data_IF_881700340993
#
_entry.id   IF_881700340993
#
_cell.length_a   1.000
_cell.length_b   1.000
_cell.length_c   1.000
_cell.angle_alpha   90.00
_cell.angle_beta   90.00
_cell.angle_gamma   90.00
#
_symmetry.space_group_name_H-M   'P 1'
#
loop_
_entity.id
_entity.type
_entity.pdbx_description
1 polymer ?
#
# COMPACT_ATOMS: atom_id res chain seq x y z
N UNK A 1 -11.62 -7.49 -3.39
CA UNK A 1 -12.40 -8.03 -2.36
C UNK A 1 -12.80 -6.82 -1.07
N UNK A 2 -11.95 -6.83 -0.31
CA UNK A 2 -11.97 -5.82 0.59
C UNK A 2 -11.11 -4.87 0.41
N UNK A 3 -11.11 -3.81 0.43
CA UNK A 3 -9.87 -2.72 -0.46
C UNK A 3 -9.26 -2.65 0.78
N UNK A 4 -9.50 -2.07 2.09
CA UNK A 4 -8.45 -1.74 3.42
C UNK A 4 -8.75 -2.51 4.35
N UNK A 5 -8.16 -3.98 4.16
CA UNK A 5 -8.29 -4.57 5.73
C UNK A 5 -7.41 -4.19 6.67
N UNK A 6 -7.99 -3.70 7.78
CA UNK A 6 -7.25 -2.94 9.14
C UNK A 6 -7.45 -3.42 10.51
N UNK A 7 -7.28 -4.78 10.64
CA UNK A 7 -8.45 -5.59 12.03
C UNK A 7 -7.06 -5.28 13.16
N UNK A 8 -5.81 -5.06 12.36
CA UNK A 8 -4.65 -4.91 13.27
C UNK A 8 -5.16 -3.05 13.94
N UNK A 9 -4.97 -2.55 13.26
CA UNK A 9 -5.60 -1.13 14.09
C UNK A 9 -6.61 -1.18 14.81
N UNK A 10 -8.13 -1.68 13.94
CA UNK A 10 -9.36 -1.40 14.31
C UNK A 10 -9.85 -2.24 16.15
N UNK A 11 -9.13 -3.18 15.79
CA UNK A 11 -9.26 -4.15 17.11
C UNK A 11 -7.78 -4.70 18.15
N UNK A 12 -6.95 -4.49 17.49
CA UNK A 12 -5.79 -4.82 18.21
C UNK A 12 -4.26 -3.60 18.61
N UNK A 13 -4.50 -2.32 17.94
CA UNK A 13 -3.65 -1.57 17.72
C UNK A 13 -2.38 -2.13 17.83
N UNK A 14 -2.09 -2.59 16.63
CA UNK A 14 -0.72 -3.39 16.44
C UNK A 14 -0.25 -3.25 14.88
N UNK A 15 0.99 -2.36 14.80
CA UNK A 15 1.42 -1.74 13.64
C UNK A 15 1.96 -2.36 13.20
N UNK A 16 2.93 -3.14 13.85
CA UNK A 16 4.33 -3.88 13.26
C UNK A 16 4.00 -5.27 12.59
N UNK A 17 4.24 -5.72 11.62
CA UNK A 17 3.72 -6.93 10.85
C UNK A 17 4.15 -7.92 11.31
N UNK A 18 5.68 -7.64 11.77
CA UNK A 18 5.97 -9.20 12.35
C UNK A 18 5.73 -9.73 13.49
N UNK A 19 5.30 -8.73 14.29
CA UNK A 19 4.80 -8.72 15.49
C UNK A 19 3.03 -9.33 15.38
N UNK A 20 2.09 -9.06 14.65
CA UNK A 20 1.19 -9.22 14.30
C UNK A 20 0.84 -10.81 13.72
N UNK A 21 1.85 -10.93 12.53
CA UNK A 21 1.98 -12.50 12.12
C UNK A 21 2.36 -13.65 13.50
N UNK A 22 3.84 -12.98 14.24
CA UNK A 22 3.25 -14.17 15.47
C UNK A 22 2.30 -13.60 16.65
N UNK A 23 1.63 -13.14 16.45
CA UNK A 23 0.42 -12.95 17.47
C UNK A 23 -0.78 -13.46 17.09
N UNK A 24 -1.24 -13.04 15.68
CA UNK A 24 -2.34 -13.03 15.83
C UNK A 24 -2.64 -13.92 14.03
N UNK A 25 -1.80 -14.05 13.41
CA UNK A 25 -1.89 -15.06 12.26
C UNK A 25 -2.48 -16.37 13.10
N UNK A 26 -3.24 -16.97 11.47
CA UNK A 26 -4.29 -17.76 11.58
C UNK A 26 -5.02 -17.56 12.85
N UNK A 27 -5.65 -16.43 12.98
CA UNK A 27 -7.07 -16.22 13.83
C UNK A 27 -8.01 -15.25 12.95
N UNK A 28 -9.26 -15.11 13.65
CA UNK A 28 -9.84 -14.52 12.47
C UNK A 28 -9.97 -12.93 12.30
N UNK A 29 -8.76 -12.19 12.79
CA UNK A 29 -7.82 -10.87 12.51
C UNK A 29 -7.38 -11.16 11.24
N UNK A 30 -6.90 -11.84 10.99
CA UNK A 30 -5.52 -12.56 9.99
C UNK A 30 -6.46 -12.86 8.54
N UNK A 31 -6.02 -11.26 7.88
CA UNK A 31 -7.08 -11.43 6.33
C UNK A 31 -6.15 -12.51 5.49
N UNK A 32 -5.09 -13.33 5.81
CA UNK A 32 -4.72 -14.33 5.36
C UNK A 32 -5.14 -15.13 5.19
N UNK A 33 -6.47 -15.47 6.23
CA UNK A 33 -7.22 -16.74 7.00
C UNK A 33 -8.38 -16.20 6.37
N UNK A 34 -8.75 -14.46 6.08
CA UNK A 34 -10.07 -14.51 5.59
C UNK A 34 -10.21 -14.50 3.93
N UNK A 35 -9.21 -13.91 3.29
CA UNK A 35 -9.49 -13.86 1.91
C UNK A 35 -9.55 -15.07 0.63
N UNK A 36 -8.56 -15.82 1.24
CA UNK A 36 -8.77 -17.27 0.40
C UNK A 36 -10.09 -17.62 -0.16
N UNK A 37 -10.68 -18.10 0.87
CA UNK A 37 -11.89 -18.95 1.21
C UNK A 37 -12.85 -17.82 0.27
N UNK A 38 -13.10 -16.58 -0.26
CA UNK A 38 -13.57 -15.40 -0.65
C UNK A 38 -13.13 -15.72 -2.25
N UNK A 39 -11.76 -15.61 -2.46
CA UNK A 39 -11.56 -15.35 -4.11
C UNK A 39 -12.25 -17.42 -4.35
N UNK A 40 -12.13 -18.39 -3.96
CA UNK A 40 -12.80 -19.68 -3.84
C UNK A 40 -13.80 -19.30 -4.33
N UNK A 41 -14.89 -19.04 -3.49
CA UNK A 41 -16.45 -18.64 -3.48
C UNK A 41 -16.63 -17.68 -4.89
N UNK A 42 -15.62 -16.85 -4.94
CA UNK A 42 -16.18 -15.90 -5.99
C UNK A 42 -15.57 -17.25 -7.22
N UNK A 43 -14.69 -17.80 -7.08
CA UNK A 43 -14.15 -18.94 -8.72
C UNK A 43 -15.59 -19.11 -8.62
N UNK A 44 -16.62 -19.85 -7.69
CA UNK A 44 -17.54 -20.95 -8.48
C UNK A 44 -18.68 -20.26 -9.21
N UNK A 45 -18.59 -18.86 -9.55
CA UNK A 45 -19.63 -17.97 -10.31
C UNK A 45 -18.77 -17.62 -11.30
N UNK A 46 -17.61 -16.48 -10.61
CA UNK A 46 -17.10 -16.21 -11.65
C UNK A 46 -15.30 -16.62 -12.02
N UNK A 47 -15.37 -17.43 -13.36
CA UNK A 47 -14.00 -17.94 -13.49
C UNK A 47 -13.00 -17.02 -14.11
N UNK A 48 -13.58 -16.18 -14.06
CA UNK A 48 -13.05 -14.82 -15.32
C UNK A 48 -12.19 -13.68 -15.26
N UNK A 49 -13.35 -13.30 -14.47
CA UNK A 49 -12.65 -11.75 -13.71
C UNK A 49 -11.86 -11.38 -12.68
N UNK A 50 -10.79 -10.92 -13.13
CA UNK A 50 -9.79 -10.40 -11.97
C UNK A 50 -9.88 -9.69 -10.67
N UNK A 51 -9.30 -10.74 -9.72
CA UNK A 51 -10.34 -10.44 -8.12
C UNK A 51 -8.60 -9.51 -7.68
N UNK A 52 -8.75 -8.19 -7.20
CA UNK A 52 -7.89 -7.55 -6.49
C UNK A 52 -7.35 -7.91 -4.97
N UNK A 53 -6.69 -7.91 -4.64
CA UNK A 53 -6.37 -8.47 -3.09
C UNK A 53 -5.41 -7.90 -2.49
N UNK A 54 -5.62 -6.71 -1.81
CA UNK A 54 -5.09 -5.79 -0.75
C UNK A 54 -4.52 -6.53 0.32
N UNK A 55 -3.21 -5.98 1.04
CA UNK A 55 -2.57 -6.31 2.28
C UNK A 55 -3.48 -5.67 3.46
N UNK A 56 -2.86 -6.25 4.59
CA UNK A 56 -3.35 -5.70 6.23
C UNK A 56 -2.64 -4.23 5.89
N UNK A 57 -3.34 -3.37 7.53
CA UNK A 57 -3.22 -2.10 7.52
C UNK A 57 -3.06 -0.86 6.13
N UNK A 58 -4.52 -1.05 5.60
CA UNK A 58 -4.94 -0.41 4.90
C UNK A 58 -4.29 -0.33 3.59
N UNK A 59 -4.03 -1.82 3.13
CA UNK A 59 -3.11 -2.18 1.91
C UNK A 59 -1.79 -1.70 1.79
N UNK A 60 -1.11 -1.43 3.20
CA UNK A 60 0.20 -0.44 3.27
C UNK A 60 1.30 -1.62 2.43
N UNK A 61 2.02 -0.78 1.61
CA UNK A 61 3.46 -1.41 1.05
C UNK A 61 4.18 -2.39 1.66
N UNK A 62 4.35 -2.20 3.29
CA UNK A 62 4.96 -2.84 3.64
C UNK A 62 4.71 -4.10 4.91
N UNK A 63 3.38 -3.93 4.76
CA UNK A 63 2.65 -5.16 4.80
C UNK A 63 2.53 -6.27 3.66
N UNK A 64 2.94 -6.13 2.26
CA UNK A 64 2.70 -6.81 1.40
C UNK A 64 3.50 -7.98 1.64
N UNK A 65 4.93 -8.19 1.99
CA UNK A 65 5.75 -9.11 2.14
C UNK A 65 4.98 -10.47 3.12
N UNK A 66 4.32 -10.01 4.00
CA UNK A 66 3.18 -10.86 5.13
C UNK A 66 1.75 -11.21 4.72
N UNK A 67 1.28 -10.50 2.99
CA UNK A 67 0.49 -10.97 2.30
C UNK A 67 0.66 -13.01 1.83
N UNK A 68 0.02 -13.88 2.26
CA UNK A 68 -0.16 -14.62 1.40
C UNK A 68 -0.68 -14.97 -0.26
N UNK A 69 -0.51 -15.87 -0.53
CA UNK A 69 -0.49 -15.55 -2.41
C UNK A 69 -1.82 -17.21 -2.44
N UNK A 70 -2.38 -17.07 -3.55
CA UNK A 70 -3.41 -18.28 -3.72
C UNK A 70 -3.21 -18.65 -4.92
N UNK A 71 -3.23 -19.81 -5.62
CA UNK A 71 -2.41 -20.56 -7.02
C UNK A 71 -3.99 -19.88 -8.06
N UNK A 72 -3.90 -18.95 -8.06
CA UNK A 72 -5.06 -18.46 -9.14
C UNK A 72 -4.21 -17.57 -9.76
N UNK A 73 -4.10 -17.04 -10.97
CA UNK A 73 -3.49 -16.21 -12.42
C UNK A 73 -4.71 -15.30 -12.48
N UNK A 74 -5.23 -15.53 -11.97
CA UNK A 74 -6.85 -14.02 -12.11
C UNK A 74 -6.50 -13.04 -10.96
N UNK A 75 -5.98 -13.21 -9.86
CA UNK A 75 -5.24 -12.68 -8.50
C UNK A 75 -4.61 -11.59 -9.35
N UNK A 76 -5.10 -10.33 -8.81
CA UNK A 76 -3.79 -8.99 -8.79
C UNK A 76 -3.70 -8.61 -6.97
N UNK A 77 -2.60 -8.86 -7.02
CA UNK A 77 -2.34 -8.17 -5.48
C UNK A 77 -2.43 -6.66 -5.49
N UNK A 78 -2.73 -6.12 -4.50
CA UNK A 78 -2.27 -4.43 -4.35
C UNK A 78 -2.17 -3.88 -3.42
N UNK A 79 -1.62 -2.50 -3.61
CA UNK A 79 -0.80 -1.72 -2.37
C UNK A 79 -1.87 -0.60 -2.59
N UNK A 80 -1.78 0.33 -1.43
CA UNK A 80 -2.34 1.66 -1.58
C UNK A 80 -1.07 2.37 -0.78
N UNK A 81 -0.41 3.23 -2.50
CA UNK A 81 0.92 3.35 -1.61
C UNK A 81 0.98 5.25 -1.23
N UNK A 82 0.46 5.75 0.32
CA UNK A 82 0.87 6.18 0.82
C UNK A 82 2.05 6.93 1.66
N UNK A 83 3.23 6.44 1.88
CA UNK A 83 4.26 6.15 2.50
C UNK A 83 5.35 7.25 1.88
N UNK A 84 5.56 8.55 2.64
CA UNK A 84 5.84 8.54 4.22
C UNK A 84 4.05 8.91 4.86
N UNK A 85 3.82 8.51 5.33
CA UNK A 85 2.14 9.49 5.91
C UNK A 85 2.51 10.82 6.52
N UNK A 86 3.61 10.55 7.13
CA UNK A 86 4.41 12.03 7.61
C UNK A 86 4.39 13.48 6.68
N UNK A 87 4.46 12.64 5.35
CA UNK A 87 4.67 13.92 4.27
C UNK A 87 2.90 14.14 3.68
N UNK A 88 2.71 13.07 3.14
CA UNK A 88 1.37 12.92 2.62
C UNK A 88 -0.19 13.44 2.96
N UNK A 89 0.11 12.99 4.56
CA UNK A 89 -0.91 13.16 5.08
C UNK A 89 -0.93 14.56 5.65
N UNK A 90 0.07 14.85 6.41
CA UNK A 90 0.34 16.03 6.96
C UNK A 90 -0.81 17.69 6.74
N UNK A 91 -1.44 17.93 8.21
CA UNK A 91 -2.01 18.70 7.95
C UNK A 91 -1.08 20.08 7.39
N UNK A 92 -2.03 21.14 7.18
CA UNK A 92 -1.65 22.51 6.95
C UNK A 92 -1.78 23.00 8.26
N UNK A 93 -0.42 24.15 8.47
CA UNK A 93 0.55 24.31 7.71
C UNK A 93 1.72 23.10 7.87
N UNK A 94 1.91 22.89 6.38
CA UNK A 94 3.02 21.44 6.21
C UNK A 94 4.12 21.63 7.22
N UNK A 95 4.60 20.76 7.90
CA UNK A 95 6.12 20.67 8.22
C UNK A 95 7.34 20.32 7.63
N UNK A 96 6.64 19.19 6.87
CA UNK A 96 7.35 18.80 5.74
C UNK A 96 7.41 18.83 4.23
N UNK A 97 8.73 18.86 3.39
CA UNK A 97 8.82 18.88 2.02
C UNK A 97 9.35 18.32 1.03
N UNK A 98 9.57 17.50 -0.12
CA UNK A 98 9.58 16.31 -1.13
C UNK A 98 10.26 17.59 -2.00
N UNK A 99 11.56 16.62 -2.01
CA UNK A 99 12.49 16.18 -1.84
C UNK A 99 12.69 16.68 -0.63
N UNK A 100 12.92 16.05 0.81
CA UNK A 100 13.31 16.49 2.52
C UNK A 100 13.83 15.66 3.30
N UNK A 101 14.04 16.03 4.92
CA UNK A 101 14.86 15.35 5.72
C UNK A 101 14.07 15.56 6.68
N UNK A 102 13.06 14.35 7.08
CA UNK A 102 11.73 13.99 7.97
C UNK A 102 12.12 12.78 8.65
N UNK A 103 12.13 12.34 9.85
CA UNK A 103 11.50 11.08 9.99
C UNK A 103 10.14 10.47 9.61
N UNK A 104 10.68 9.41 8.75
CA UNK A 104 9.35 9.05 7.79
C UNK A 104 8.93 7.77 8.33
N UNK A 105 9.63 6.76 9.26
CA UNK A 105 9.11 5.60 9.41
C UNK A 105 8.72 5.24 10.90
N UNK A 106 8.77 6.67 12.13
CA UNK A 106 8.55 6.93 13.00
C UNK A 106 9.70 6.22 13.92
N UNK A 107 10.84 5.84 13.63
CA UNK A 107 11.96 5.28 14.54
C UNK A 107 12.59 6.79 15.37
N UNK A 108 11.94 7.84 15.21
CA UNK A 108 12.54 9.14 15.65
C UNK A 108 13.87 9.81 15.12
N UNK A 109 14.68 9.18 13.89
CA UNK A 109 15.77 10.02 13.14
C UNK A 109 15.02 10.45 11.97
N UNK A 110 16.20 11.23 11.44
CA UNK A 110 15.32 12.06 10.01
C UNK A 110 15.80 11.23 9.10
N UNK A 111 15.22 10.82 7.96
CA UNK A 111 15.44 9.87 6.48
C UNK A 111 15.72 10.99 5.68
N UNK A 112 16.44 10.69 4.54
CA UNK A 112 16.65 11.40 3.39
C UNK A 112 15.83 11.08 2.14
N UNK A 113 14.38 11.52 2.44
CA UNK A 113 13.09 11.57 1.57
C UNK A 113 12.90 11.97 0.37
N UNK A 114 13.87 11.15 -0.39
CA UNK A 114 13.42 11.77 -2.29
C UNK A 114 13.07 10.67 -3.11
N UNK A 115 13.59 10.33 -4.39
CA UNK A 115 13.28 9.58 -5.50
C UNK A 115 13.85 7.97 -5.00
N UNK A 116 15.00 8.06 -4.57
CA UNK A 116 15.27 6.91 -3.85
C UNK A 116 15.10 6.40 -3.19
N UNK A 117 14.87 7.04 -1.94
CA UNK A 117 13.60 6.28 -0.85
C UNK A 117 12.62 5.63 -0.78
N UNK A 118 12.05 6.55 -2.24
CA UNK A 118 10.65 5.86 -2.93
C UNK A 118 11.12 4.48 -3.41
N UNK A 119 11.99 4.66 -4.10
CA UNK A 119 12.40 3.50 -4.85
C UNK A 119 12.94 2.14 -3.78
N UNK A 120 13.79 2.50 -3.36
CA UNK A 120 13.53 1.21 -2.01
C UNK A 120 12.74 0.99 -1.30
N UNK A 121 12.07 1.36 -1.15
CA UNK A 121 10.41 1.31 -0.09
C UNK A 121 9.52 0.18 -1.67
N UNK A 122 9.66 1.11 -2.49
CA UNK A 122 8.59 -0.14 -3.36
C UNK A 122 9.86 -1.53 -4.39
N UNK A 123 10.61 -1.39 -3.80
CA UNK A 123 12.15 -3.16 -3.94
C UNK A 123 10.53 -4.33 -3.21
N UNK A 124 10.01 -3.66 -2.20
CA UNK A 124 9.22 -4.80 -1.50
C UNK A 124 8.15 -5.19 -2.73
N UNK A 125 7.95 -4.52 -3.17
CA UNK A 125 7.08 -4.82 -4.63
C UNK A 125 7.53 -6.16 -5.78
N UNK A 126 8.63 -5.78 -5.90
CA UNK A 126 9.60 -6.51 -6.83
C UNK A 126 9.79 -7.50 -6.31
N UNK A 127 10.40 -7.86 -4.75
CA UNK A 127 10.42 -9.09 -3.81
C UNK A 127 9.55 -10.01 -4.02
N UNK A 128 7.96 -9.40 -3.96
CA UNK A 128 6.96 -9.97 -4.03
C UNK A 128 6.68 -11.02 -4.87
N UNK A 129 6.69 -9.84 -6.40
CA UNK A 129 6.47 -10.24 -7.82
C UNK A 129 7.21 -11.40 -7.76
N UNK A 130 8.58 -11.00 -7.65
CA UNK A 130 9.58 -12.31 -7.65
C UNK A 130 9.59 -13.67 -6.67
N UNK A 131 8.78 -13.88 -5.89
CA UNK A 131 8.36 -14.48 -4.88
C UNK A 131 7.52 -15.53 -5.48
N UNK A 132 6.24 -14.43 -5.70
CA UNK A 132 4.60 -15.21 -5.92
C UNK A 132 4.33 -15.49 -7.23
N UNK A 133 5.63 -14.79 -7.99
CA UNK A 133 5.15 -14.65 -9.65
C UNK A 133 3.88 -14.13 -10.21
N UNK A 134 2.93 -13.42 -9.19
CA UNK A 134 1.66 -12.33 -9.32
C UNK A 134 1.84 -11.30 -9.26
N UNK A 135 1.07 -10.77 -10.07
CA UNK A 135 1.39 -8.83 -10.84
C UNK A 135 0.96 -8.55 -9.16
N UNK A 136 1.47 -7.27 -9.16
CA UNK A 136 0.65 -5.99 -8.11
C UNK A 136 0.30 -4.70 -8.62
N UNK A 137 -0.09 -3.97 -8.44
CA UNK A 137 -1.19 -3.18 -8.94
C UNK A 137 -1.03 -1.38 -7.42
N UNK A 138 -0.32 -0.67 -7.87
CA UNK A 138 -0.80 0.51 -7.02
C UNK A 138 -2.69 1.01 -7.34
N UNK A 139 -3.43 0.47 -6.59
CA UNK A 139 -4.65 0.61 -7.19
C UNK A 139 -5.48 1.50 -6.04
N UNK A 140 -4.41 2.63 -5.26
CA UNK A 140 -4.67 4.05 -4.56
C UNK A 140 -3.28 4.52 -4.50
N UNK A 141 -2.57 5.75 -4.83
CA UNK A 141 -1.89 6.32 -3.83
C UNK A 141 -2.30 8.41 -4.54
N UNK A 142 -1.34 8.66 -3.80
CA UNK A 142 -1.55 10.19 -3.44
C UNK A 142 -1.30 11.00 -2.58
N UNK A 143 -1.18 12.17 -2.49
CA UNK A 143 -0.90 12.89 -1.23
C UNK A 143 -2.02 14.08 -1.07
N UNK A 144 -2.39 14.85 -0.24
CA UNK A 144 -2.75 16.29 -0.02
C UNK A 144 -2.28 17.36 -0.33
N UNK A 145 -3.24 17.84 -1.51
CA UNK A 145 -2.84 18.96 -2.40
C UNK A 145 -1.87 20.39 -2.28
N UNK A 146 -1.90 20.59 -0.79
CA UNK A 146 -0.73 21.62 -0.19
C UNK A 146 0.63 21.30 -0.11
N UNK A 147 1.09 19.97 0.34
CA UNK A 147 2.46 19.30 -0.06
C UNK A 147 3.67 20.15 -0.57
N UNK A 148 4.27 20.76 -0.02
CA UNK A 148 5.47 21.52 -0.66
C UNK A 148 6.55 20.40 -0.96
N UNK A 149 6.28 20.58 -2.54
CA UNK A 149 6.80 19.57 -3.53
C UNK A 149 5.76 18.25 -4.02
N UNK A 150 4.40 18.47 -3.57
CA UNK A 150 3.77 17.77 -4.49
C UNK A 150 3.85 16.84 -5.73
N UNK A 151 3.87 17.72 -6.79
CA UNK A 151 4.49 17.73 -8.33
C UNK A 151 5.55 16.95 -8.41
N UNK A 152 6.38 16.83 -7.35
CA UNK A 152 7.90 16.45 -8.03
C UNK A 152 7.16 15.00 -7.09
N UNK A 153 7.44 14.76 -5.85
CA UNK A 153 6.67 13.24 -5.31
C UNK A 153 6.01 12.58 -6.28
N UNK A 154 4.34 13.23 -6.83
CA UNK A 154 4.15 12.56 -7.68
C UNK A 154 4.59 12.03 -9.52
N UNK A 155 5.37 12.72 -9.85
CA UNK A 155 5.99 12.60 -10.90
C UNK A 155 7.07 11.75 -10.48
N UNK A 156 7.97 11.57 -9.22
CA UNK A 156 8.96 10.48 -8.94
C UNK A 156 7.96 8.90 -8.47
N UNK A 157 7.14 8.86 -7.90
CA UNK A 157 5.97 7.83 -7.47
C UNK A 157 5.38 7.40 -9.19
N UNK A 158 5.03 7.66 -9.88
CA UNK A 158 4.25 7.47 -10.80
C UNK A 158 5.40 6.77 -11.91
N UNK A 159 6.39 7.68 -12.56
CA UNK A 159 7.97 6.95 -12.73
C UNK A 159 8.40 5.75 -12.52
N UNK A 160 8.32 5.92 -10.83
CA UNK A 160 8.58 4.02 -10.56
C UNK A 160 7.87 3.11 -10.38
N UNK A 161 6.74 3.42 -10.34
CA UNK A 161 5.24 2.79 -10.95
C UNK A 161 5.74 1.91 -12.33
N UNK A 162 5.63 2.95 -13.29
CA UNK A 162 5.41 2.51 -14.72
C UNK A 162 7.20 2.12 -14.92
N UNK A 163 7.95 2.39 -14.40
CA UNK A 163 9.57 1.77 -14.72
C UNK A 163 9.02 0.01 -13.72
N UNK A 164 8.18 -0.32 -13.28
CA UNK A 164 8.13 -1.50 -12.69
C UNK A 164 6.71 -2.60 -13.41
N UNK A 165 6.68 -1.34 -14.65
CA UNK A 165 5.21 -1.96 -15.01
C UNK A 165 3.79 -2.11 -14.11
N UNK A 166 3.42 -1.85 -12.94
CA UNK A 166 2.29 -1.72 -12.48
C UNK A 166 1.89 -0.90 -12.97
N UNK A 167 0.18 -1.42 -13.32
CA UNK A 167 -0.85 -0.42 -13.06
C UNK A 167 -1.61 0.16 -11.75
N UNK A 168 -1.54 1.59 -12.34
CA UNK A 168 -1.84 2.57 -10.77
C UNK A 168 -2.95 3.60 -10.84
N UNK A 169 -3.64 3.68 -9.99
CA UNK A 169 -4.41 4.72 -9.99
C UNK A 169 -5.02 5.46 -8.99
N UNK A 170 -5.05 7.06 -9.27
CA UNK A 170 -4.43 8.00 -8.25
C UNK A 170 -6.18 8.59 -7.60
N UNK A 171 -5.45 8.03 -6.50
CA UNK A 171 -6.70 8.79 -5.57
C UNK A 171 -6.18 10.52 -5.18
N UNK A 172 -7.31 11.04 -5.29
CA UNK A 172 -8.50 10.88 -6.27
C UNK A 172 -8.78 12.10 -7.20
N UNK A 173 -8.95 11.86 -8.27
CA UNK A 173 -9.10 12.52 -9.52
C UNK A 173 -10.29 13.48 -9.11
N UNK A 174 -10.48 14.73 -9.36
CA UNK A 174 -12.23 15.15 -9.06
C UNK A 174 -12.40 15.36 -8.07
N UNK A 175 -11.43 14.77 -6.52
CA UNK A 175 -12.15 15.17 -5.06
C UNK A 175 -12.80 16.19 -4.92
N UNK A 176 -14.35 16.61 -4.54
CA UNK A 176 -14.74 17.44 -4.25
C UNK A 176 -14.92 17.89 -2.67
N UNK A 177 -13.83 16.99 -1.66
CA UNK A 177 -13.27 17.37 -0.85
C UNK A 177 -12.32 17.79 -0.27
N UNK A 178 -12.30 18.77 0.54
CA UNK A 178 -10.63 18.97 1.50
C UNK A 178 -10.25 17.25 1.89
N UNK A 179 -9.01 16.96 2.01
CA UNK A 179 -7.85 18.00 1.17
C UNK A 179 -7.64 17.51 -0.26
N UNK A 180 -8.67 16.70 -0.76
CA UNK A 180 -7.60 16.29 -2.08
C UNK A 180 -8.17 16.35 -3.33
N UNK A 181 -8.56 17.56 -3.04
CA UNK A 181 -8.90 18.96 -3.98
C UNK A 181 -8.27 19.93 -4.74
#
# INVERSE_FOLDING_TARGET
LMVEPNSNEVWLDEWDPETFEQQHGDTLYDWNRMFPPIVDAIREVDPVTPVLVGCMAYSDVEWLPYLDTVDDRRVVYTIHQYQPFQYTHQEAPPANAYPGSFDADWDGQPDQVDRDWLDDLLDTVDDFEAASGAPVAANEYGLMRWQPGAARFMTDEMELFEERGMNHALWAWDARWAPWY
#
